data_IF_844175441707
#
_entry.id   IF_844175441707
#
_cell.length_a   1.000
_cell.length_b   1.000
_cell.length_c   1.000
_cell.angle_alpha   90.00
_cell.angle_beta   90.00
_cell.angle_gamma   90.00
#
_symmetry.space_group_name_H-M   'P 1'
#
loop_
_entity.id
_entity.type
_entity.pdbx_description
1 polymer ?
#
# COMPACT_ATOMS: atom_id res chain seq x y z
N UNK A 1 -9.21 27.00 12.50
CA UNK A 1 -8.13 26.60 12.73
C UNK A 1 -7.91 25.34 14.37
N UNK A 2 -9.15 25.56 15.27
CA UNK A 2 -8.79 24.52 16.33
C UNK A 2 -9.50 22.95 16.03
N UNK A 3 -10.25 22.87 14.78
CA UNK A 3 -10.79 21.54 14.74
C UNK A 3 -10.27 20.53 14.45
N UNK A 4 -8.64 21.11 13.75
CA UNK A 4 -7.94 20.16 13.54
C UNK A 4 -7.51 19.17 14.50
N UNK A 5 -7.24 19.58 15.63
CA UNK A 5 -6.33 19.46 17.08
C UNK A 5 -7.22 18.16 17.71
N UNK A 6 -8.61 17.98 17.30
CA UNK A 6 -9.75 16.88 17.74
C UNK A 6 -9.05 15.52 17.12
N UNK A 7 -8.91 15.75 16.01
CA UNK A 7 -8.67 14.41 14.74
C UNK A 7 -8.29 12.89 15.09
N UNK A 8 -7.16 13.57 16.38
CA UNK A 8 -6.22 12.62 17.02
C UNK A 8 -6.54 12.03 17.89
N UNK A 9 -8.08 12.34 18.57
CA UNK A 9 -9.04 12.08 19.86
C UNK A 9 -10.13 10.48 19.49
N UNK A 10 -10.49 10.73 18.48
CA UNK A 10 -11.25 9.39 17.83
C UNK A 10 -10.68 8.59 18.01
N UNK A 11 -10.42 7.49 18.46
CA UNK A 11 -10.09 6.41 18.77
C UNK A 11 -11.57 5.31 18.63
N UNK A 12 -12.04 5.41 17.19
CA UNK A 12 -12.83 4.50 16.39
C UNK A 12 -12.76 3.27 16.60
N UNK A 13 -13.33 2.45 17.49
CA UNK A 13 -12.97 1.00 17.76
C UNK A 13 -14.24 0.58 17.21
N UNK A 14 -14.11 0.59 16.10
CA UNK A 14 -15.32 -0.08 15.21
C UNK A 14 -15.18 -1.21 14.63
N UNK A 15 -15.79 -2.26 15.87
CA UNK A 15 -16.31 -3.49 15.42
C UNK A 15 -16.59 -3.82 14.34
N UNK A 16 -15.58 -3.73 13.02
CA UNK A 16 -16.30 -4.03 11.58
C UNK A 16 -16.92 -5.51 11.54
N UNK A 17 -18.07 -5.68 11.49
CA UNK A 17 -18.54 -7.02 11.15
C UNK A 17 -17.99 -7.22 9.97
N UNK A 18 -17.38 -8.12 8.98
CA UNK A 18 -16.71 -8.16 8.40
C UNK A 18 -17.47 -8.47 7.07
N UNK A 19 -17.45 -7.51 6.40
CA UNK A 19 -18.58 -7.66 5.36
C UNK A 19 -17.61 -8.71 4.15
N UNK A 20 -18.51 -9.44 3.94
CA UNK A 20 -18.32 -10.59 3.07
C UNK A 20 -18.99 -10.54 1.41
N UNK A 21 -18.76 -9.70 0.86
CA UNK A 21 -19.25 -8.82 -0.60
C UNK A 21 -18.74 -10.08 -1.56
N UNK A 22 -18.88 -9.96 -2.57
CA UNK A 22 -18.64 -10.66 -4.35
C UNK A 22 -16.83 -9.69 -4.75
N UNK A 23 -17.39 -8.70 -4.52
CA UNK A 23 -15.90 -7.71 -4.80
C UNK A 23 -14.83 -8.33 -3.87
N UNK A 24 -15.27 -8.61 -2.56
CA UNK A 24 -13.79 -8.79 -1.93
C UNK A 24 -13.33 -10.46 -2.07
N UNK A 25 -14.10 -10.86 -3.06
CA UNK A 25 -13.75 -12.33 -3.26
C UNK A 25 -13.43 -12.61 -4.76
N UNK A 26 -12.97 -11.11 -5.43
CA UNK A 26 -12.38 -10.86 -6.35
C UNK A 26 -11.00 -10.32 -6.27
N UNK A 27 -11.03 -10.27 -5.13
CA UNK A 27 -9.21 -9.74 -4.36
C UNK A 27 -8.79 -11.30 -4.13
N UNK A 28 -7.18 -11.14 -5.10
CA UNK A 28 -6.61 -12.66 -5.20
C UNK A 28 -6.58 -13.12 -3.42
N UNK A 29 -6.84 -14.18 -2.89
CA UNK A 29 -6.31 -14.50 -1.75
C UNK A 29 -4.97 -14.66 -1.18
N UNK A 30 -3.94 -14.95 -1.99
CA UNK A 30 -2.68 -13.88 -1.65
C UNK A 30 -2.23 -12.80 -1.40
N UNK A 31 -2.98 -11.92 -1.47
CA UNK A 31 -3.30 -10.86 -1.25
C UNK A 31 -3.79 -10.28 0.14
N UNK A 32 -3.37 -10.76 1.72
CA UNK A 32 -3.76 -10.62 2.87
C UNK A 32 -4.04 -8.91 3.19
N UNK A 33 -2.99 -8.10 2.50
CA UNK A 33 -3.26 -6.76 3.16
C UNK A 33 -4.28 -6.12 2.43
N UNK A 34 -4.53 -6.56 0.91
CA UNK A 34 -5.95 -5.80 0.29
C UNK A 34 -7.19 -6.25 1.04
N UNK A 35 -6.99 -8.03 1.32
CA UNK A 35 -8.62 -8.55 1.59
C UNK A 35 -8.58 -7.82 2.83
N UNK A 36 -7.53 -7.65 4.47
CA UNK A 36 -8.19 -7.22 5.91
C UNK A 36 -8.31 -5.69 5.76
N UNK A 37 -7.28 -4.88 4.82
CA UNK A 37 -8.04 -3.36 4.65
C UNK A 37 -9.01 -3.08 4.29
N UNK A 38 -10.05 -3.58 2.90
CA UNK A 38 -11.01 -3.34 2.08
C UNK A 38 -12.28 -4.25 3.38
N UNK A 39 -11.86 -4.85 3.57
CA UNK A 39 -12.85 -5.55 4.68
C UNK A 39 -13.44 -4.89 5.80
N UNK A 40 -12.10 -4.02 6.57
CA UNK A 40 -12.50 -3.22 7.68
C UNK A 40 -12.87 -1.64 6.89
N UNK A 41 -12.60 -1.62 5.86
CA UNK A 41 -12.51 0.16 5.05
C UNK A 41 -13.29 0.08 4.31
N UNK A 42 -14.46 -0.68 3.88
CA UNK A 42 -14.99 -0.93 2.02
C UNK A 42 -16.02 0.80 1.77
N UNK A 43 -16.59 0.49 2.93
CA UNK A 43 -17.59 1.71 2.47
C UNK A 43 -17.03 3.17 2.13
N UNK A 44 -16.06 3.58 3.20
CA UNK A 44 -15.64 4.97 3.42
C UNK A 44 -14.15 4.90 2.36
N UNK A 45 -13.76 3.64 1.71
CA UNK A 45 -12.76 3.59 0.56
C UNK A 45 -13.50 3.85 -0.61
N UNK A 46 -14.67 3.34 -0.73
CA UNK A 46 -15.54 3.20 -2.16
C UNK A 46 -16.38 4.75 -2.18
N UNK A 47 -16.51 5.29 -0.93
CA UNK A 47 -17.25 6.85 -1.51
C UNK A 47 -16.19 7.66 -0.69
N UNK A 48 -14.96 7.31 -0.60
CA UNK A 48 -13.63 8.40 -1.38
C UNK A 48 -13.59 8.52 -2.65
N UNK A 49 -13.11 6.90 -3.91
CA UNK A 49 -12.87 6.47 -4.81
C UNK A 49 -13.98 7.18 -5.38
N UNK A 50 -15.67 7.45 -5.33
CA UNK A 50 -15.99 7.77 -6.41
C UNK A 50 -16.10 9.38 -6.04
N UNK A 51 -16.14 9.73 -4.96
CA UNK A 51 -15.79 11.44 -4.95
C UNK A 51 -14.92 11.76 -5.70
N UNK A 52 -13.68 11.26 -5.62
CA UNK A 52 -12.93 11.83 -6.98
C UNK A 52 -13.01 11.56 -7.90
N UNK A 53 -13.36 10.58 -8.26
CA UNK A 53 -14.46 10.29 -9.95
C UNK A 53 -14.99 11.34 -10.43
N UNK A 54 -16.53 11.47 -9.60
CA UNK A 54 -16.84 12.41 -9.76
C UNK A 54 -16.70 14.06 -9.83
N UNK A 55 -15.52 14.12 -8.58
CA UNK A 55 -15.05 15.83 -8.73
C UNK A 55 -13.51 15.83 -9.75
N UNK A 56 -13.72 14.85 -10.45
CA UNK A 56 -12.11 15.10 -11.91
C UNK A 56 -12.68 15.86 -12.44
N UNK A 57 -13.64 16.75 -12.68
CA UNK A 57 -13.76 17.76 -13.53
C UNK A 57 -12.66 19.31 -12.87
N UNK A 58 -12.61 18.96 -11.74
CA UNK A 58 -11.53 20.06 -10.96
C UNK A 58 -9.84 19.69 -10.72
N UNK A 59 -9.27 20.07 -11.73
CA UNK A 59 -7.90 19.86 -11.71
C UNK A 59 -6.84 19.29 -10.32
N UNK A 60 -7.18 20.33 -9.25
CA UNK A 60 -6.55 19.18 -7.98
C UNK A 60 -7.31 17.79 -7.41
N UNK A 61 -8.40 17.91 -7.58
CA UNK A 61 -8.78 16.70 -7.00
C UNK A 61 -8.22 15.03 -7.47
N UNK A 62 -8.10 14.59 -8.55
CA UNK A 62 -7.33 13.93 -8.90
C UNK A 62 -5.98 13.41 -8.49
N UNK A 63 -4.92 14.48 -8.53
CA UNK A 63 -3.74 14.45 -7.96
C UNK A 63 -3.89 13.85 -6.51
N UNK A 64 -4.87 14.98 -5.77
CA UNK A 64 -4.92 15.23 -4.50
C UNK A 64 -5.87 13.46 -3.51
N UNK A 65 -6.47 13.11 -4.50
CA UNK A 65 -7.17 11.72 -4.07
C UNK A 65 -6.34 10.93 -4.48
N UNK A 66 -5.29 10.32 -5.58
CA UNK A 66 -4.57 9.62 -5.53
C UNK A 66 -3.51 9.73 -4.68
N UNK A 67 -2.93 10.77 -4.09
CA UNK A 67 -2.41 10.85 -2.37
C UNK A 67 -2.82 9.45 -1.47
N UNK A 68 -4.36 10.41 -1.22
CA UNK A 68 -4.80 10.49 -0.19
C UNK A 68 -5.56 8.42 -0.47
N UNK A 69 -5.42 7.84 -1.61
CA UNK A 69 -5.53 6.65 -2.02
C UNK A 69 -4.67 5.93 -1.47
N UNK A 70 -3.59 6.85 -1.68
CA UNK A 70 -2.16 5.84 -1.44
C UNK A 70 -2.38 6.09 -0.08
N UNK A 71 -2.15 6.69 0.91
CA UNK A 71 -2.28 6.67 2.00
C UNK A 71 -3.31 5.99 3.22
N UNK A 72 -4.40 5.33 2.73
CA UNK A 72 -5.72 4.48 2.88
C UNK A 72 -4.75 3.54 2.82
N UNK A 73 -4.11 2.93 1.39
CA UNK A 73 -3.41 1.34 1.15
C UNK A 73 -2.59 1.32 2.12
N UNK A 74 -1.91 2.65 2.42
CA UNK A 74 -0.24 2.25 2.98
C UNK A 74 -0.64 1.55 4.52
N UNK A 75 -2.08 2.46 5.28
CA UNK A 75 -2.83 1.37 6.44
C UNK A 75 -2.82 0.15 6.36
N UNK A 76 -3.12 -0.48 5.59
CA UNK A 76 -3.09 -1.29 5.07
C UNK A 76 -1.95 -2.25 5.26
N UNK A 77 -1.00 -1.64 5.31
CA UNK A 77 0.35 -2.77 5.65
C UNK A 77 1.10 -2.73 6.81
N UNK A 78 0.40 -1.96 7.75
CA UNK A 78 0.33 -1.86 9.11
C UNK A 78 1.04 -2.62 10.16
N UNK A 79 -0.14 -3.81 9.62
CA UNK A 79 -0.19 -5.27 10.52
C UNK A 79 0.86 -6.24 9.79
N UNK A 80 1.46 -6.92 9.76
CA UNK A 80 2.19 -8.26 9.29
C UNK A 80 0.90 -9.30 9.35
N UNK A 81 1.44 -10.24 8.34
CA UNK A 81 0.54 -11.45 8.40
C UNK A 81 0.85 -12.24 9.51
N UNK A 82 0.12 -13.34 9.63
CA UNK A 82 0.43 -14.28 10.05
C UNK A 82 1.48 -15.44 9.20
N UNK A 83 2.66 -16.26 9.78
CA UNK A 83 3.87 -16.48 9.62
C UNK A 83 3.10 -18.04 8.70
N UNK A 84 1.96 -18.59 8.87
CA UNK A 84 1.23 -19.30 8.36
C UNK A 84 0.65 -19.02 6.86
N UNK A 85 0.48 -17.58 6.64
CA UNK A 85 -0.14 -17.34 5.51
C UNK A 85 1.47 -17.51 4.37
N UNK A 86 2.68 -16.98 5.53
CA UNK A 86 4.12 -17.05 4.43
C UNK A 86 4.32 -18.49 3.65
N UNK A 87 4.07 -19.20 4.76
CA UNK A 87 4.42 -20.66 4.35
C UNK A 87 3.56 -21.03 3.60
N UNK A 88 2.20 -20.98 3.38
CA UNK A 88 0.90 -21.80 2.59
C UNK A 88 1.71 -20.90 0.97
N UNK A 89 2.35 -20.20 0.80
CA UNK A 89 2.39 -19.87 -0.93
C UNK A 89 3.71 -20.59 -1.41
N UNK A 90 4.29 -21.82 -0.72
CA UNK A 90 5.44 -22.29 -1.00
C UNK A 90 6.52 -21.66 -2.16
N UNK A 91 6.60 -20.28 -1.86
CA UNK A 91 7.49 -19.66 -2.70
C UNK A 91 8.92 -19.15 -1.80
N UNK A 92 10.14 -19.82 -2.79
CA UNK A 92 11.37 -19.03 -2.38
C UNK A 92 10.82 -17.40 -2.11
N UNK A 93 11.77 -17.04 -1.27
CA UNK A 93 12.17 -15.76 -0.89
C UNK A 93 11.94 -14.38 -1.62
N UNK A 94 12.29 -14.72 -2.72
CA UNK A 94 13.13 -13.57 -4.13
C UNK A 94 11.60 -13.67 -4.90
N UNK A 95 10.85 -14.82 -5.14
CA UNK A 95 9.42 -15.18 -5.57
C UNK A 95 8.91 -14.54 -4.93
N UNK A 96 8.63 -14.78 -3.45
CA UNK A 96 7.34 -13.98 -2.76
C UNK A 96 7.57 -12.69 -2.54
N UNK A 97 8.74 -12.31 -2.54
CA UNK A 97 8.67 -10.87 -2.14
C UNK A 97 8.34 -9.95 -3.51
N UNK A 98 9.09 -10.63 -5.00
CA UNK A 98 8.26 -10.54 -6.18
C UNK A 98 6.96 -10.30 -6.30
N UNK A 99 6.34 -11.31 -6.01
CA UNK A 99 4.71 -11.32 -5.71
C UNK A 99 4.24 -10.60 -5.48
N UNK A 100 4.93 -10.31 -4.24
CA UNK A 100 3.97 -9.09 -2.99
C UNK A 100 4.04 -7.72 -4.21
N UNK A 101 5.38 -7.59 -3.81
CA UNK A 101 5.63 -5.77 -4.91
C UNK A 101 4.81 -5.60 -6.20
N UNK A 102 4.84 -6.99 -6.99
CA UNK A 102 3.91 -7.30 -8.24
C UNK A 102 2.41 -7.41 -7.90
N UNK A 103 2.03 -7.82 -7.00
CA UNK A 103 0.46 -7.47 -6.43
C UNK A 103 0.48 -5.89 -5.88
N UNK A 104 1.16 -5.79 -5.34
CA UNK A 104 0.79 -4.22 -4.86
C UNK A 104 0.57 -3.20 -5.76
N UNK A 105 1.65 -3.28 -7.00
CA UNK A 105 1.96 -2.45 -7.72
C UNK A 105 0.44 -2.71 -8.67
N UNK A 106 0.31 -3.73 -9.16
CA UNK A 106 -1.03 -3.77 -9.85
C UNK A 106 -2.24 -3.33 -9.44
N UNK A 107 -2.53 -3.86 -8.48
CA UNK A 107 -3.82 -3.25 -7.12
C UNK A 107 -4.18 -1.54 -7.72
N UNK A 108 -2.79 -0.83 -6.95
CA UNK A 108 -2.72 0.28 -6.92
C UNK A 108 -3.63 0.94 -8.51
N UNK A 109 -2.50 0.61 -9.29
CA UNK A 109 -2.74 0.90 -10.41
C UNK A 109 -4.00 0.82 -11.21
N UNK A 110 -4.61 -0.63 -10.94
CA UNK A 110 -5.81 -0.80 -11.54
C UNK A 110 -6.68 0.19 -10.55
N UNK A 111 -6.88 0.37 -9.71
CA UNK A 111 -7.61 1.89 -8.76
C UNK A 111 -7.57 2.74 -8.95
N UNK A 112 -6.30 3.46 -9.94
CA UNK A 112 -5.85 4.51 -10.75
C UNK A 112 -6.30 4.92 -12.07
N UNK A 113 -5.77 3.82 -12.25
CA UNK A 113 -6.59 3.89 -13.97
C UNK A 113 -7.27 4.70 -14.24
N UNK A 114 -8.39 4.06 -14.07
CA UNK A 114 -10.11 5.36 -14.67
C UNK A 114 -9.68 6.64 -13.88
N UNK A 115 -9.58 6.68 -12.75
CA UNK A 115 -9.16 7.97 -12.16
C UNK A 115 -8.43 9.09 -13.23
N UNK A 116 -7.20 8.57 -13.64
CA UNK A 116 -6.38 8.60 -14.57
C UNK A 116 -7.15 9.45 -15.95
N UNK A 117 -7.75 8.05 -16.07
CA UNK A 117 -8.42 8.15 -17.67
C UNK A 117 -9.62 9.46 -17.76
N UNK A 118 -10.70 9.59 -16.53
CA UNK A 118 -10.86 10.67 -16.20
C UNK A 118 -10.75 11.97 -15.93
N UNK A 119 -9.52 12.16 -15.32
CA UNK A 119 -8.64 13.47 -15.19
C UNK A 119 -8.60 13.51 -16.79
N UNK A 120 -7.44 12.93 -17.68
CA UNK A 120 -7.20 13.12 -19.06
C UNK A 120 -8.42 14.02 -19.67
N UNK A 121 -9.79 13.35 -20.06
CA UNK A 121 -11.01 13.74 -20.53
C UNK A 121 -11.47 15.09 -19.87
N UNK A 122 -11.13 15.36 -19.19
CA UNK A 122 -11.03 16.92 -18.47
C UNK A 122 -10.00 17.98 -18.44
N UNK A 123 -8.89 17.41 -18.18
CA UNK A 123 -7.93 18.07 -17.88
C UNK A 123 -6.39 17.51 -19.06
N UNK A 124 -7.12 17.58 -20.80
CA UNK A 124 -6.41 17.00 -21.32
C UNK A 124 -4.55 17.74 -21.57
N UNK A 125 -4.71 18.54 -21.68
CA UNK A 125 -3.36 19.78 -21.27
C UNK A 125 -2.46 19.48 -20.21
N UNK A 126 -2.76 19.04 -18.95
CA UNK A 126 -1.98 18.52 -18.08
C UNK A 126 -1.71 17.18 -17.88
N UNK A 127 -1.98 16.13 -18.98
CA UNK A 127 -2.09 14.50 -18.65
C UNK A 127 -0.80 14.14 -18.51
N UNK A 128 0.66 15.01 -18.08
CA UNK A 128 1.50 14.29 -17.48
C UNK A 128 1.73 14.38 -16.30
N UNK A 129 0.82 15.31 -15.21
CA UNK A 129 0.84 15.63 -13.79
C UNK A 129 0.47 14.02 -13.82
N UNK A 130 -0.73 13.20 -13.75
CA UNK A 130 -1.01 11.91 -13.32
C UNK A 130 0.07 10.79 -13.18
N UNK A 131 1.02 11.42 -14.55
CA UNK A 131 1.55 10.41 -14.87
C UNK A 131 2.88 9.93 -13.84
N UNK A 132 3.45 11.53 -13.83
CA UNK A 132 4.65 11.69 -13.05
C UNK A 132 4.43 11.39 -11.74
N UNK A 133 3.12 11.76 -10.99
CA UNK A 133 2.52 10.86 -9.64
C UNK A 133 2.42 9.97 -9.58
N UNK A 134 2.00 9.07 -10.36
CA UNK A 134 1.95 7.63 -10.60
C UNK A 134 3.28 7.07 -10.30
N UNK A 135 4.09 7.61 -11.07
CA UNK A 135 6.14 7.04 -11.18
C UNK A 135 5.87 7.13 -9.49
N UNK A 136 5.76 8.44 -9.23
CA UNK A 136 6.26 8.24 -7.54
C UNK A 136 5.73 7.48 -6.96
N UNK A 137 4.21 7.37 -6.76
CA UNK A 137 3.61 6.09 -5.75
C UNK A 137 3.81 5.07 -6.30
N UNK A 138 4.30 4.86 -7.28
CA UNK A 138 5.06 3.22 -7.98
C UNK A 138 6.46 2.99 -6.84
N UNK A 139 7.27 3.69 -6.56
CA UNK A 139 8.37 3.67 -6.05
C UNK A 139 8.27 3.69 -4.65
N UNK A 140 6.97 4.13 -4.09
CA UNK A 140 6.77 4.55 -3.01
C UNK A 140 6.17 3.01 -2.23
N UNK A 141 4.84 2.54 -3.16
CA UNK A 141 4.66 1.30 -3.20
C UNK A 141 5.51 -0.23 -3.43
N UNK A 142 6.37 0.08 -3.97
CA UNK A 142 7.56 -1.18 -3.73
C UNK A 142 8.65 -0.72 -2.37
N UNK A 143 8.55 0.60 -1.96
CA UNK A 143 9.43 0.62 -0.98
C UNK A 143 8.36 -0.07 0.43
N UNK A 144 7.48 0.49 0.47
CA UNK A 144 6.33 0.10 1.42
C UNK A 144 6.76 -1.49 1.66
N UNK A 145 6.33 -2.59 0.46
CA UNK A 145 6.29 -3.77 0.41
C UNK A 145 7.54 -4.48 0.87
N UNK A 146 8.52 -3.94 0.35
CA UNK A 146 10.06 -4.26 1.07
C UNK A 146 10.59 -3.90 2.46
N UNK A 147 10.20 -2.48 2.54
CA UNK A 147 10.38 -2.17 4.27
C UNK A 147 9.55 -3.04 5.27
N UNK A 148 8.08 -3.62 4.77
CA UNK A 148 7.67 -4.64 5.67
C UNK A 148 8.01 -5.98 5.83
N UNK A 149 8.21 -6.57 4.26
CA UNK A 149 9.52 -7.84 4.80
C UNK A 149 10.68 -8.00 5.12
N UNK A 150 11.44 -6.22 5.21
CA UNK A 150 12.65 -6.52 5.90
C UNK A 150 12.78 -6.00 7.14
N UNK A 151 11.46 -6.31 8.01
CA UNK A 151 11.21 -5.69 9.35
C UNK A 151 10.28 -6.70 9.60
N UNK A 152 9.83 -7.92 8.90
CA UNK A 152 8.61 -8.47 9.56
C UNK A 152 9.08 -9.60 10.24
N UNK A 153 7.63 -9.81 11.19
CA UNK A 153 7.69 -10.20 12.85
C UNK A 153 6.40 -10.87 12.50
N UNK A 154 5.86 -11.92 12.58
CA UNK A 154 4.33 -12.44 12.74
C UNK A 154 3.23 -11.65 13.34
N UNK A 155 2.14 -11.40 12.65
CA UNK A 155 0.84 -10.98 13.68
C UNK A 155 1.64 -9.02 14.50
N UNK A 156 2.73 -8.89 13.80
CA UNK A 156 3.41 -7.44 14.93
C UNK A 156 3.36 -5.96 14.03
N UNK A 157 3.05 -5.09 14.51
CA UNK A 157 3.56 -3.76 13.97
C UNK A 157 5.14 -3.33 14.50
N UNK A 158 6.02 -3.22 13.22
CA UNK A 158 7.36 -2.76 13.76
C UNK A 158 7.27 -1.84 14.04
N UNK A 159 8.15 -1.40 14.88
CA UNK A 159 7.97 0.24 15.23
C UNK A 159 9.60 0.88 14.21
N UNK A 160 10.21 0.01 13.97
CA UNK A 160 11.08 0.16 12.99
C UNK A 160 10.46 0.75 11.64
N UNK A 161 9.81 -0.41 11.32
CA UNK A 161 9.26 -0.16 9.91
C UNK A 161 7.95 1.01 9.89
N UNK A 162 7.38 1.40 10.82
CA UNK A 162 6.80 2.68 11.04
C UNK A 162 7.51 3.66 11.17
N UNK A 163 8.27 4.03 11.60
CA UNK A 163 9.41 5.11 11.72
C UNK A 163 9.84 5.43 10.14
N UNK A 164 10.64 4.09 9.73
CA UNK A 164 11.22 4.29 8.19
C UNK A 164 9.73 4.95 7.08
N UNK A 165 9.07 3.97 7.21
CA UNK A 165 7.61 4.61 6.19
C UNK A 165 7.47 5.82 6.62
N UNK A 166 7.55 6.54 7.66
CA UNK A 166 7.03 7.90 7.92
C UNK A 166 7.81 8.46 6.71
N UNK A 167 9.55 8.37 6.08
CA UNK A 167 9.92 8.83 5.15
C UNK A 167 9.59 8.96 3.92
N UNK A 168 8.96 7.73 3.79
CA UNK A 168 8.62 7.00 2.71
C UNK A 168 6.98 8.12 2.25
N UNK A 169 5.80 8.36 3.04
CA UNK A 169 5.38 9.35 3.43
C UNK A 169 5.22 11.08 3.16
N UNK A 170 7.11 11.44 3.51
CA UNK A 170 7.37 12.57 3.56
C UNK A 170 7.88 12.55 2.19
N UNK A 171 8.54 11.87 1.28
CA UNK A 171 9.31 11.98 -0.04
C UNK A 171 7.81 12.45 -0.85
N UNK A 172 6.59 12.14 -0.18
CA UNK A 172 5.50 12.81 -1.32
C UNK A 172 5.62 14.10 -1.70
N UNK A 173 5.75 14.59 -0.82
CA UNK A 173 5.94 15.89 0.27
C UNK A 173 7.38 16.72 -0.56
N UNK A 174 8.37 16.17 -0.31
CA UNK A 174 9.58 16.19 0.00
C UNK A 174 10.08 15.68 -1.44
N UNK A 175 10.36 16.10 -3.11
CA UNK A 175 10.96 15.21 -4.11
C UNK A 175 12.33 14.80 -4.14
N UNK A 176 12.84 15.48 -3.61
CA UNK A 176 14.85 15.16 -3.39
C UNK A 176 14.85 14.02 -2.37
N UNK A 177 13.83 14.06 -1.34
CA UNK A 177 13.57 12.43 -0.75
C UNK A 177 13.93 11.22 -1.84
N UNK A 178 12.85 10.93 -2.66
CA UNK A 178 12.81 9.89 -3.59
C UNK A 178 14.16 8.97 -3.98
N UNK A 179 15.50 9.60 -4.55
CA UNK A 179 16.97 9.43 -4.87
C UNK A 179 17.46 8.06 -3.81
N UNK A 180 17.02 9.04 -2.40
CA UNK A 180 17.30 8.21 -1.10
C UNK A 180 16.30 7.14 -0.91
N UNK A 181 15.06 6.86 -0.89
CA UNK A 181 14.62 5.71 -1.12
C UNK A 181 14.40 4.52 -2.13
N UNK A 182 15.02 5.08 -3.22
CA UNK A 182 15.69 3.70 -4.07
C UNK A 182 17.17 3.65 -3.64
N UNK A 183 17.75 3.78 -2.96
CA UNK A 183 19.05 3.63 -2.09
C UNK A 183 18.52 2.62 -1.26
N UNK A 184 17.30 3.17 -0.33
CA UNK A 184 17.03 2.51 0.84
C UNK A 184 16.43 0.69 0.56
N UNK A 185 15.31 0.96 -0.70
CA UNK A 185 14.81 0.04 -1.76
C UNK A 185 16.19 -0.89 -1.80
N UNK A 186 16.99 -1.02 -2.30
CA UNK A 186 18.14 -1.80 -2.57
C UNK A 186 18.58 -2.08 -1.09
N UNK A 187 18.75 -1.55 -0.63
CA UNK A 187 19.52 -1.79 0.95
C UNK A 187 18.84 -2.96 1.95
N UNK A 188 17.00 -2.08 1.55
CA UNK A 188 16.25 -3.21 2.16
C UNK A 188 15.30 -4.36 1.71
N UNK A 189 15.35 -4.39 0.52
CA UNK A 189 15.22 -5.81 -0.53
C UNK A 189 16.52 -6.88 -0.11
N UNK A 190 17.71 -6.47 -0.11
CA UNK A 190 18.63 -7.58 0.75
C UNK A 190 18.31 -7.95 2.15
N UNK A 191 18.13 -7.12 2.98
CA UNK A 191 17.57 -7.36 4.43
C UNK A 191 16.22 -8.12 4.28
N UNK A 192 15.29 -7.86 3.38
CA UNK A 192 14.00 -8.69 3.48
C UNK A 192 14.33 -9.95 2.77
N UNK A 193 14.96 -10.47 2.12
CA UNK A 193 15.40 -11.52 1.92
C UNK A 193 15.65 -12.54 2.81
N UNK A 194 17.01 -12.09 3.47
CA UNK A 194 17.33 -12.32 4.44
C UNK A 194 16.51 -12.70 5.81
N UNK A 195 15.79 -11.75 6.11
CA UNK A 195 14.67 -11.86 6.82
C UNK A 195 13.46 -13.00 6.60
N UNK A 196 12.99 -12.99 5.26
CA UNK A 196 12.00 -14.15 4.80
C UNK A 196 12.36 -15.58 4.81
N UNK A 197 13.73 -15.71 4.65
CA UNK A 197 14.92 -16.96 4.48
C UNK A 197 14.58 -17.26 5.57
N UNK A 198 14.33 -16.98 6.80
CA UNK A 198 14.32 -17.85 8.46
C UNK A 198 12.90 -18.50 8.29
N UNK A 199 11.80 -17.37 7.55
CA UNK A 199 10.68 -18.10 7.90
C UNK A 199 9.84 -19.23 6.73
N UNK A 200 11.21 -18.88 5.61
CA UNK A 200 10.47 -19.73 4.27
C UNK A 200 11.46 -21.11 3.97
N UNK A 201 12.39 -21.31 4.28
CA UNK A 201 13.30 -22.10 4.17
C UNK A 201 13.55 -22.58 5.43
N UNK A 202 13.98 -22.32 6.39
CA UNK A 202 14.15 -22.96 8.17
C UNK A 202 12.98 -24.48 8.07
N UNK A 203 12.05 -24.55 7.33
CA UNK A 203 10.97 -25.17 7.58
C UNK A 203 11.27 -26.77 7.27
N UNK A 204 12.12 -26.73 5.81
CA UNK A 204 12.60 -27.87 4.98
C UNK A 204 13.40 -28.80 5.80
N UNK A 205 12.79 -29.12 7.48
CA UNK A 205 12.91 -30.04 7.90
C UNK A 205 12.45 -31.33 7.21
N UNK A 206 12.50 -32.12 6.25
CA UNK A 206 12.00 -33.18 5.93
C UNK A 206 13.78 -33.61 5.49
N UNK A 207 14.38 -34.25 6.76
CA UNK A 207 15.18 -35.24 6.55
C UNK A 207 14.18 -36.66 6.41
#
# INVERSE_FOLDING_TARGET
MLAILLVPLIKWKRSSKAINNKIIQLIPYDFYEWKSGVRKYFYPFLLLWLGIFFGSFQFAVVPIGLVVLWLVIFSFFEVNEPASFLIALELPPKEFLFLKVKRQVMMYNQLALPLIFVYYIFHYNEWFLPIVELSILMVLNIYIVILKYAFYHPNEKSAASQTLSSLGVLSIFIPFLIPALFILIIRFYFKAIDNLNFYLNDFDTTT
#
